data_IF_999732546709
#
_entry.id   IF_999732546709
#
_cell.length_a   1.000
_cell.length_b   1.000
_cell.length_c   1.000
_cell.angle_alpha   90.00
_cell.angle_beta   90.00
_cell.angle_gamma   90.00
#
_symmetry.space_group_name_H-M   'P 1'
#
loop_
_entity.id
_entity.type
_entity.pdbx_description
1 polymer ?
#
# COMPACT_ATOMS: atom_id res chain seq x y z
N UNK A 1 9.18 -19.27 -0.27
CA UNK A 1 9.36 -17.83 -0.50
C UNK A 1 8.34 -17.29 -1.04
N UNK A 2 7.86 -16.43 -0.47
CA UNK A 2 6.67 -15.26 -0.77
C UNK A 2 7.21 -13.95 -0.87
N UNK A 3 6.92 -13.27 -2.36
CA UNK A 3 7.24 -11.76 -2.57
C UNK A 3 5.96 -11.61 -2.62
N UNK A 4 6.27 -10.01 -1.56
CA UNK A 4 5.22 -8.94 -1.80
C UNK A 4 4.93 -8.27 -2.67
N UNK A 5 4.69 -7.37 -3.51
CA UNK A 5 4.76 -6.45 -4.37
C UNK A 5 3.93 -6.13 -4.77
N UNK A 6 4.40 -4.13 -4.43
CA UNK A 6 3.76 -3.19 -5.17
C UNK A 6 3.55 -3.05 -6.66
N UNK A 7 2.34 -3.02 -6.95
CA UNK A 7 2.25 -2.71 -8.25
C UNK A 7 1.28 -1.56 -8.43
N UNK A 8 1.84 -0.45 -8.15
CA UNK A 8 0.89 0.83 -8.55
C UNK A 8 0.97 0.97 -10.08
N UNK A 9 1.68 0.51 -11.36
CA UNK A 9 1.28 0.65 -12.26
C UNK A 9 0.04 -0.16 -12.72
N UNK A 10 -0.50 -1.22 -11.76
CA UNK A 10 -1.71 -1.44 -12.46
C UNK A 10 -3.13 -0.51 -11.82
N UNK A 11 -2.88 0.55 -10.98
CA UNK A 11 -3.72 1.67 -10.23
C UNK A 11 -4.96 2.24 -11.16
N UNK A 12 -4.59 2.55 -12.72
CA UNK A 12 -5.77 2.78 -13.66
C UNK A 12 -6.79 1.49 -13.97
N UNK A 13 -5.59 0.23 -13.65
CA UNK A 13 -6.53 -0.98 -14.21
C UNK A 13 -7.86 -1.00 -13.06
N UNK A 14 -6.80 -1.16 -11.94
CA UNK A 14 -7.62 -1.44 -10.45
C UNK A 14 -9.13 -0.34 -10.01
N UNK A 15 -8.68 0.88 -10.70
CA UNK A 15 -9.38 1.87 -10.62
C UNK A 15 -10.90 1.19 -11.57
N UNK A 16 -10.63 1.30 -12.55
CA UNK A 16 -11.17 0.96 -13.65
C UNK A 16 -12.47 -0.44 -12.98
N UNK A 17 -11.95 -1.49 -12.80
CA UNK A 17 -12.36 -2.78 -12.42
C UNK A 17 -13.59 -2.09 -10.99
N UNK A 18 -13.16 -1.31 -9.92
CA UNK A 18 -13.27 -0.78 -9.01
C UNK A 18 -14.89 0.06 -9.40
N UNK A 19 -14.70 1.00 -10.23
CA UNK A 19 -15.72 1.75 -10.73
C UNK A 19 -17.23 0.55 -11.78
N UNK A 20 -16.35 -0.41 -12.27
CA UNK A 20 -17.42 -1.41 -12.78
C UNK A 20 -18.00 -2.09 -12.08
N UNK A 21 -17.64 -2.87 -11.19
CA UNK A 21 -18.01 -3.17 -9.54
C UNK A 21 -19.23 -2.43 -9.89
N UNK A 22 -19.16 -1.15 -8.95
CA UNK A 22 -20.20 -0.32 -8.44
C UNK A 22 -21.29 -0.11 -9.23
N UNK A 23 -20.51 0.14 -10.66
CA UNK A 23 -21.90 0.61 -11.33
C UNK A 23 -23.08 -0.89 -11.74
N UNK A 24 -22.25 -2.32 -11.59
CA UNK A 24 -22.99 -3.09 -11.36
C UNK A 24 -24.11 -3.58 -10.38
N UNK A 25 -23.40 -3.54 -9.18
CA UNK A 25 -24.38 -3.28 -7.90
C UNK A 25 -25.16 -2.22 -7.72
N UNK A 26 -25.58 -1.29 -9.27
CA UNK A 26 -26.19 -0.35 -9.39
C UNK A 26 -27.20 -0.70 -9.94
N UNK A 27 -27.52 -1.50 -10.80
CA UNK A 27 -28.07 -2.55 -11.16
C UNK A 27 -29.12 -2.33 -11.73
N UNK A 28 -29.20 -0.83 -12.46
CA UNK A 28 -30.47 -0.28 -13.10
C UNK A 28 -31.18 1.20 -11.56
N UNK A 29 -31.05 1.30 -10.46
CA UNK A 29 -31.56 2.30 -10.10
C UNK A 29 -30.41 3.39 -9.86
N UNK A 30 -30.92 4.54 -9.88
CA UNK A 30 -30.16 5.57 -9.88
C UNK A 30 -29.31 5.39 -8.14
N UNK A 31 -27.92 5.69 -8.59
CA UNK A 31 -26.66 5.59 -7.58
C UNK A 31 -27.23 6.37 -6.32
N UNK A 32 -27.39 5.35 -4.89
CA UNK A 32 -27.22 5.91 -3.73
C UNK A 32 -26.19 7.37 -3.50
N UNK A 33 -26.61 8.38 -2.16
CA UNK A 33 -25.11 9.00 -2.12
C UNK A 33 -23.97 8.43 -1.59
N UNK A 34 -23.50 7.41 -0.77
CA UNK A 34 -22.84 6.64 -0.59
C UNK A 34 -21.92 6.15 -2.06
N UNK A 35 -22.88 5.44 -3.18
CA UNK A 35 -22.22 4.99 -4.69
C UNK A 35 -21.84 6.05 -5.28
N UNK A 36 -22.73 7.19 -5.02
CA UNK A 36 -22.38 8.16 -5.77
C UNK A 36 -20.47 9.21 -5.40
N UNK A 37 -20.85 8.95 -3.93
CA UNK A 37 -18.85 9.11 -3.31
C UNK A 37 -18.32 8.70 -3.60
N UNK A 38 -18.72 7.39 -3.93
CA UNK A 38 -16.99 6.16 -3.88
C UNK A 38 -17.15 6.39 -5.33
N UNK A 39 -18.35 6.02 -6.59
CA UNK A 39 -17.64 6.86 -8.06
C UNK A 39 -17.08 8.36 -8.20
N UNK A 40 -16.91 9.30 -7.12
CA UNK A 40 -16.53 10.22 -7.54
C UNK A 40 -14.91 9.99 -6.83
N UNK A 41 -15.11 9.41 -5.79
CA UNK A 41 -13.69 8.94 -4.78
C UNK A 41 -12.38 8.33 -6.77
N UNK A 42 -13.44 7.11 -6.76
CA UNK A 42 -12.19 5.78 -8.20
C UNK A 42 -12.35 7.18 -9.24
N UNK A 43 -13.51 8.07 -9.61
CA UNK A 43 -13.23 8.66 -10.56
C UNK A 43 -12.47 10.02 -10.98
N UNK A 44 -12.46 10.75 -9.72
CA UNK A 44 -12.28 12.25 -9.93
C UNK A 44 -10.80 11.84 -8.84
N UNK A 45 -10.63 11.38 -6.96
CA UNK A 45 -9.70 11.58 -6.22
C UNK A 45 -8.87 10.84 -6.91
N UNK A 46 -8.96 9.30 -7.26
CA UNK A 46 -7.66 8.94 -7.14
C UNK A 46 -6.86 8.98 -8.61
N UNK A 47 -7.57 9.46 -9.54
CA UNK A 47 -6.86 10.19 -10.94
C UNK A 47 -6.34 11.08 -10.41
N UNK A 48 -6.42 12.04 -9.47
CA UNK A 48 -6.36 12.91 -8.49
C UNK A 48 -5.21 12.17 -7.91
N UNK A 49 -4.51 11.84 -7.52
CA UNK A 49 -3.78 11.22 -6.17
C UNK A 49 -2.92 10.36 -6.96
N UNK A 50 -3.06 9.61 -7.91
CA UNK A 50 -1.92 8.66 -8.27
C UNK A 50 -1.48 9.07 -9.65
N UNK A 51 -1.94 9.97 -10.73
CA UNK A 51 -1.56 10.71 -11.16
C UNK A 51 -0.47 11.03 -11.27
N UNK A 52 1.36 10.42 -11.71
CA UNK A 52 2.30 10.99 -11.97
C UNK A 52 2.82 11.30 -12.98
N UNK A 53 3.58 12.19 -13.68
CA UNK A 53 4.35 12.76 -14.89
C UNK A 53 5.69 12.33 -14.36
N UNK A 54 6.89 11.98 -16.02
CA UNK A 54 7.87 11.53 -15.48
C UNK A 54 9.00 12.77 -14.59
N UNK A 55 8.83 14.09 -15.11
CA UNK A 55 9.31 14.89 -14.48
C UNK A 55 8.40 15.28 -12.77
N UNK A 56 7.84 14.82 -12.24
CA UNK A 56 7.44 15.70 -11.22
C UNK A 56 6.32 16.45 -10.96
N UNK A 57 6.11 16.95 -11.90
CA UNK A 57 5.36 18.17 -11.97
C UNK A 57 3.99 18.33 -11.70
N UNK A 58 3.68 17.65 -12.05
CA UNK A 58 1.87 17.10 -11.10
C UNK A 58 1.73 16.61 -10.12
N UNK A 59 3.20 16.10 -9.09
CA UNK A 59 2.78 16.05 -7.68
C UNK A 59 3.32 17.68 -7.58
N UNK A 60 4.50 18.44 -7.77
CA UNK A 60 4.59 19.31 -7.03
C UNK A 60 3.55 20.22 -7.02
N UNK A 61 2.54 20.44 -8.49
CA UNK A 61 1.52 20.86 -8.37
C UNK A 61 0.38 20.85 -7.30
N UNK A 62 -0.27 19.65 -7.09
CA UNK A 62 -0.78 19.01 -5.99
C UNK A 62 -0.01 19.32 -4.75
N UNK A 63 1.08 19.27 -4.59
CA UNK A 63 0.96 19.60 -3.19
C UNK A 63 1.48 21.21 -3.01
N UNK A 64 2.03 21.76 -3.69
CA UNK A 64 1.14 23.13 -3.51
C UNK A 64 -0.60 23.43 -3.73
N UNK A 65 -1.02 22.84 -4.28
CA UNK A 65 -2.50 23.11 -4.30
C UNK A 65 -3.18 22.55 -3.26
N UNK A 66 -2.92 21.20 -2.28
CA UNK A 66 -3.25 20.47 -1.43
C UNK A 66 -2.53 21.17 0.41
N UNK A 67 -1.27 21.73 -0.03
CA UNK A 67 -0.83 23.07 1.11
C UNK A 67 -1.77 24.22 1.30
N UNK A 68 -2.12 24.71 0.33
CA UNK A 68 -2.66 26.10 0.28
C UNK A 68 -3.90 25.68 0.68
N UNK A 69 -4.55 24.88 0.37
CA UNK A 69 -6.16 24.67 1.03
C UNK A 69 -6.14 23.87 2.09
N UNK A 70 -5.31 23.30 2.51
CA UNK A 70 -5.00 22.77 4.33
C UNK A 70 -4.85 23.74 4.88
N UNK A 71 -4.71 24.70 4.86
CA UNK A 71 -4.14 26.12 5.63
C UNK A 71 -5.57 26.89 5.69
N UNK A 72 -7.14 26.17 5.18
CA UNK A 72 -8.31 27.05 5.03
C UNK A 72 -9.34 25.61 5.50
N UNK A 73 -9.12 25.06 5.20
CA UNK A 73 -9.64 23.89 5.60
C UNK A 73 -9.25 22.18 6.28
N UNK A 74 -9.29 21.57 7.03
CA UNK A 74 -9.04 20.17 7.08
C UNK A 74 -8.97 19.53 5.89
N UNK A 75 -7.75 18.90 5.43
CA UNK A 75 -8.10 17.92 4.09
C UNK A 75 -6.30 17.01 4.42
N UNK A 76 -6.46 16.09 3.20
CA UNK A 76 -5.31 15.12 3.62
C UNK A 76 -4.49 16.23 2.52
N UNK A 77 -3.30 16.39 2.54
CA UNK A 77 -1.65 16.74 2.06
C UNK A 77 -1.17 15.86 1.14
N UNK A 78 -1.37 16.02 0.01
CA UNK A 78 -0.98 15.28 -1.29
C UNK A 78 0.57 15.48 -2.01
N UNK A 79 1.51 14.74 -2.16
CA UNK A 79 2.47 14.55 -2.67
C UNK A 79 2.50 14.57 -3.73
N UNK A 80 3.69 14.23 -4.17
CA UNK A 80 4.26 13.48 -5.13
C UNK A 80 4.12 11.76 -5.20
N UNK A 81 5.02 11.34 -6.13
CA UNK A 81 5.47 10.32 -6.49
C UNK A 81 5.83 9.40 -5.20
N UNK A 82 6.80 9.67 -4.12
CA UNK A 82 6.92 9.12 -2.79
C UNK A 82 5.93 9.10 -1.86
N UNK A 83 4.58 9.80 -2.03
CA UNK A 83 3.20 9.41 -1.28
C UNK A 83 2.79 8.25 -1.98
N UNK A 84 2.86 8.42 -3.40
CA UNK A 84 2.06 7.00 -3.70
C UNK A 84 2.66 5.82 -3.37
N UNK A 85 4.09 5.87 -3.62
CA UNK A 85 4.86 4.78 -3.36
C UNK A 85 5.27 4.56 -1.71
N UNK A 86 4.93 5.59 -0.65
CA UNK A 86 4.40 4.95 0.37
C UNK A 86 2.65 4.42 0.92
N UNK A 87 1.99 5.05 0.14
CA UNK A 87 0.86 4.16 0.32
C UNK A 87 0.46 2.55 -0.26
N UNK A 88 1.36 2.32 -1.47
CA UNK A 88 1.25 0.91 -1.64
C UNK A 88 1.59 0.24 -1.08
N UNK A 89 3.08 0.41 -0.47
CA UNK A 89 4.44 -0.07 0.35
C UNK A 89 3.19 -0.68 1.90
N UNK A 90 2.79 0.80 2.61
CA UNK A 90 1.81 0.55 4.00
C UNK A 90 0.77 -0.20 4.02
N UNK A 91 -0.08 -0.25 2.67
CA UNK A 91 -1.07 -1.42 1.97
C UNK A 91 -0.62 -2.97 1.64
N UNK A 92 0.63 -2.88 1.18
CA UNK A 92 1.22 -4.30 1.22
C UNK A 92 1.92 -4.74 1.78
N UNK A 93 2.38 -4.31 3.58
CA UNK A 93 2.95 -4.24 4.67
C UNK A 93 1.69 -4.82 5.94
N UNK A 94 0.60 -4.38 5.47
CA UNK A 94 -0.67 -4.83 6.12
C UNK A 94 -1.35 -6.23 5.82
N UNK A 95 -0.83 -6.04 4.88
CA UNK A 95 -1.42 -7.85 3.85
C UNK A 95 -0.35 -8.91 4.19
N UNK A 96 0.77 -8.55 4.31
CA UNK A 96 2.36 -9.05 4.73
C UNK A 96 2.19 -9.32 6.20
N UNK A 97 1.89 -8.20 6.97
CA UNK A 97 1.61 -8.75 8.38
C UNK A 97 0.19 -9.69 8.87
N UNK A 98 -0.53 -9.76 8.01
CA UNK A 98 -1.94 -10.47 7.96
C UNK A 98 -1.16 -11.92 7.90
N UNK A 99 -0.53 -12.48 6.77
CA UNK A 99 0.27 -13.36 5.94
C UNK A 99 0.98 -14.09 7.32
N UNK A 100 1.95 -12.88 7.71
CA UNK A 100 2.77 -13.69 8.95
C UNK A 100 2.23 -14.01 9.77
N UNK A 101 0.65 -12.93 10.57
CA UNK A 101 0.26 -13.82 11.44
C UNK A 101 -0.62 -15.11 11.64
N UNK A 102 -1.06 -15.27 10.00
CA UNK A 102 -2.07 -16.26 9.49
C UNK A 102 -0.66 -17.17 9.67
N UNK A 103 0.27 -17.72 9.13
CA UNK A 103 1.33 -18.73 9.31
C UNK A 103 2.10 -19.08 10.40
N UNK A 104 2.22 -18.61 11.50
CA UNK A 104 2.19 -18.49 12.78
C UNK A 104 0.97 -18.86 13.59
N UNK A 105 -0.05 -19.18 13.03
CA UNK A 105 -1.41 -19.36 13.53
C UNK A 105 -1.30 -21.07 13.22
N UNK A 106 -1.13 -21.39 11.75
CA UNK A 106 -0.57 -22.58 11.53
C UNK A 106 0.63 -24.05 12.08
N UNK A 107 1.25 -22.76 12.70
CA UNK A 107 2.07 -23.67 13.62
C UNK A 107 3.51 -23.53 12.67
N UNK A 108 3.70 -22.50 11.86
CA UNK A 108 5.28 -22.24 11.17
C UNK A 108 5.25 -20.77 11.93
N UNK A 109 6.81 -20.83 10.88
CA UNK A 109 7.60 -19.11 11.08
C UNK A 109 7.98 -18.43 10.15
N UNK A 110 8.02 -17.47 10.45
CA UNK A 110 8.23 -16.54 9.24
C UNK A 110 9.16 -15.68 9.47
N UNK A 111 10.12 -15.11 8.42
CA UNK A 111 10.97 -14.30 8.14
C UNK A 111 11.17 -13.29 7.54
N UNK A 112 10.19 -11.96 7.63
CA UNK A 112 10.27 -10.87 6.38
C UNK A 112 11.66 -10.50 6.24
N UNK A 113 12.04 -10.09 5.04
CA UNK A 113 13.11 -9.94 4.39
C UNK A 113 13.02 -8.53 3.71
N UNK A 114 13.84 -7.43 4.17
CA UNK A 114 13.99 -6.22 3.62
C UNK A 114 15.26 -5.79 2.67
N UNK A 115 16.62 -6.99 3.02
CA UNK A 115 17.81 -6.85 2.49
C UNK A 115 18.14 -6.97 1.21
N UNK A 116 17.89 -6.71 0.08
CA UNK A 116 17.81 -7.86 -1.15
C UNK A 116 18.27 -7.00 -1.98
N UNK A 117 19.10 -7.35 -3.06
CA UNK A 117 19.12 -7.04 -4.60
C UNK A 117 17.83 -6.77 -5.06
N UNK A 118 16.67 -5.66 -5.12
CA UNK A 118 15.86 -5.29 -5.52
C UNK A 118 16.27 -5.22 -6.83
N UNK A 119 17.19 -4.91 -8.00
CA UNK A 119 17.39 -5.14 -9.33
C UNK A 119 17.33 -6.41 -9.61
N UNK A 120 18.14 -7.33 -9.30
CA UNK A 120 18.27 -8.73 -9.20
C UNK A 120 16.60 -9.74 -9.15
N UNK A 121 16.58 -9.17 -7.83
CA UNK A 121 15.00 -9.56 -7.38
C UNK A 121 13.80 -9.99 -8.33
N UNK A 122 13.51 -8.80 -8.60
CA UNK A 122 12.64 -8.04 -9.54
C UNK A 122 12.74 -8.72 -11.23
N UNK A 123 13.87 -8.81 -11.34
CA UNK A 123 14.44 -9.28 -12.61
C UNK A 123 13.95 -10.79 -13.19
N UNK A 124 14.38 -11.38 -11.68
CA UNK A 124 14.44 -13.24 -11.05
C UNK A 124 12.69 -13.76 -11.20
N UNK A 125 12.18 -12.09 -10.73
CA UNK A 125 10.32 -12.72 -10.88
C UNK A 125 9.81 -12.03 -12.07
N UNK A 126 10.29 -11.53 -13.06
CA UNK A 126 9.99 -10.91 -14.20
C UNK A 126 9.12 -10.12 -13.96
N UNK A 127 9.25 -9.41 -13.02
CA UNK A 127 8.23 -7.85 -12.81
C UNK A 127 8.81 -6.99 -13.59
N UNK A 128 7.75 -6.28 -13.63
CA UNK A 128 7.57 -5.11 -14.80
C UNK A 128 8.52 -3.53 -13.85
N UNK A 129 9.31 -3.07 -14.68
CA UNK A 129 10.33 -1.70 -13.74
C UNK A 129 9.62 -0.91 -12.80
N UNK A 130 8.19 -0.67 -13.13
CA UNK A 130 7.56 0.51 -12.02
C UNK A 130 6.87 -0.52 -10.97
N UNK A 131 6.81 -1.81 -10.79
CA UNK A 131 6.76 -2.96 -9.39
C UNK A 131 7.89 -2.73 -8.45
N UNK A 132 7.87 -2.51 -7.41
CA UNK A 132 8.50 -2.65 -6.35
C UNK A 132 7.99 -3.99 -5.13
N UNK A 133 9.24 -4.19 -4.91
CA UNK A 133 9.35 -5.43 -3.60
C UNK A 133 9.30 -4.61 -2.27
N UNK A 134 8.08 -4.93 -1.54
CA UNK A 134 8.21 -4.77 -0.48
C UNK A 134 8.75 -4.95 0.48
N UNK A 135 8.88 -6.84 0.65
CA UNK A 135 9.56 -7.65 1.07
C UNK A 135 9.53 -8.85 0.74
N UNK A 136 10.29 -9.88 1.46
CA UNK A 136 10.68 -11.29 0.63
C UNK A 136 10.30 -12.17 2.06
N UNK A 137 9.35 -13.27 1.99
CA UNK A 137 9.20 -13.73 3.25
C UNK A 137 9.60 -15.40 3.13
N UNK A 138 10.49 -15.51 3.90
CA UNK A 138 10.62 -17.10 3.75
C UNK A 138 9.65 -17.90 5.00
N UNK A 139 9.33 -18.95 4.43
CA UNK A 139 8.66 -19.72 5.65
C UNK A 139 8.83 -21.11 5.71
N UNK A 140 8.83 -21.50 7.41
CA UNK A 140 9.27 -22.87 7.48
C UNK A 140 8.91 -22.80 8.63
N UNK A 141 9.64 -24.50 9.01
CA UNK A 141 9.53 -24.53 10.94
C UNK A 141 10.27 -24.20 11.50
N UNK A 142 10.50 -23.53 12.31
CA UNK A 142 11.32 -23.17 13.07
C UNK A 142 12.24 -23.62 13.33
N UNK A 143 13.56 -23.19 14.18
CA UNK A 143 14.27 -23.90 15.37
C UNK A 143 15.25 -23.57 15.99
N UNK A 144 15.60 -24.24 17.36
CA UNK A 144 15.91 -23.39 18.40
C UNK A 144 17.26 -22.41 18.15
N UNK A 145 17.94 -22.77 16.92
CA UNK A 145 18.69 -22.29 16.55
C UNK A 145 18.42 -20.79 15.95
N UNK A 146 17.33 -20.43 15.12
CA UNK A 146 16.66 -19.47 14.28
C UNK A 146 16.31 -18.61 15.87
N UNK A 147 16.14 -18.86 16.99
CA UNK A 147 15.89 -18.05 18.01
C UNK A 147 17.10 -17.41 18.70
N UNK A 148 17.44 -15.96 18.20
CA UNK A 148 18.60 -15.19 18.65
C UNK A 148 19.17 -15.08 20.01
N UNK A 149 17.56 -14.92 20.19
CA UNK A 149 17.45 -14.15 21.88
C UNK A 149 15.93 -13.81 22.44
N UNK A 150 15.67 -12.73 23.61
CA UNK A 150 14.62 -12.49 23.93
C UNK A 150 13.61 -11.74 22.99
N UNK A 151 12.45 -11.07 22.84
CA UNK A 151 11.71 -11.00 22.18
C UNK A 151 11.64 -9.06 23.21
N UNK A 152 12.95 -8.45 22.53
CA UNK A 152 12.67 -7.47 23.20
C UNK A 152 11.58 -6.27 22.65
N UNK A 153 11.07 -5.48 23.22
CA UNK A 153 10.03 -4.57 22.43
C UNK A 153 10.02 -3.34 23.28
N UNK A 154 10.15 -1.93 22.44
CA UNK A 154 9.84 -0.96 23.38
C UNK A 154 8.71 -0.93 24.29
N UNK A 155 9.01 0.04 25.43
CA UNK A 155 8.15 -0.11 26.83
C UNK A 155 7.25 0.82 26.47
N UNK A 156 5.80 0.29 26.18
CA UNK A 156 4.42 0.37 26.05
C UNK A 156 4.11 1.56 26.43
N UNK A 157 4.28 2.27 27.23
CA UNK A 157 4.15 3.97 27.69
C UNK A 157 5.35 4.98 26.88
N UNK A 158 5.93 4.81 25.82
CA UNK A 158 6.70 5.22 25.18
C UNK A 158 6.16 4.98 23.65
N UNK A 159 5.34 4.13 23.08
CA UNK A 159 4.74 3.90 21.95
C UNK A 159 3.47 4.13 22.22
N UNK A 160 2.71 4.20 22.97
CA UNK A 160 1.39 4.58 23.09
C UNK A 160 1.16 5.66 23.86
N UNK A 161 -0.15 6.30 23.25
CA UNK A 161 -0.39 7.48 24.03
C UNK A 161 -1.79 7.79 23.97
N UNK A 162 -2.54 7.48 25.30
CA UNK A 162 -4.07 7.62 25.90
C UNK A 162 -4.45 9.29 26.03
N UNK A 163 -5.06 9.58 24.87
CA UNK A 163 -5.96 11.05 24.54
C UNK A 163 -7.04 11.51 25.35
#
# INVERSE_FOLDING_TARGET
MVAFVTRRDLWKQRMKWHKENILNEVQHNQPDKYQKRMLNYYTKLVPFAYTNDFFGLTGLLRTIVSNTISLFRPMTRMGGVSDTKIVVHKSCALAAQTFMLSIAAEGYETCPMEGFDQVRARKALGLPRSAEISMIISVGKGTEKGIWGERLRVPYNEVVKVI
#
